data_IF_268367823602
#
_entry.id   IF_268367823602
#
_cell.length_a   1.000
_cell.length_b   1.000
_cell.length_c   1.000
_cell.angle_alpha   90.00
_cell.angle_beta   90.00
_cell.angle_gamma   90.00
#
_symmetry.space_group_name_H-M   'P 1'
#
loop_
_entity.id
_entity.type
_entity.pdbx_description
1 polymer ?
#
# COMPACT_ATOMS: atom_id res chain seq x y z
N UNK A 1 24.28 -57.42 13.43
CA UNK A 1 23.69 -58.18 14.51
C UNK A 1 22.37 -57.11 14.19
N UNK A 2 21.18 -57.68 14.34
CA UNK A 2 19.45 -57.17 13.62
C UNK A 2 18.70 -56.17 14.99
N UNK A 3 18.54 -54.83 14.48
CA UNK A 3 18.06 -54.19 15.35
C UNK A 3 16.54 -54.64 14.63
N UNK A 4 15.57 -55.48 15.48
CA UNK A 4 14.17 -55.76 15.33
C UNK A 4 13.29 -54.63 16.08
N UNK A 5 12.00 -53.96 14.82
CA UNK A 5 11.26 -53.22 15.30
C UNK A 5 10.14 -54.02 15.92
N UNK A 6 9.39 -53.26 16.93
CA UNK A 6 8.95 -53.67 17.52
C UNK A 6 7.11 -53.30 17.43
N UNK A 7 6.41 -53.65 16.47
CA UNK A 7 5.15 -53.49 16.27
C UNK A 7 4.09 -53.50 17.19
N UNK A 8 3.00 -52.36 17.69
CA UNK A 8 1.90 -52.58 18.66
C UNK A 8 0.93 -54.00 18.54
N UNK A 9 0.78 -54.36 19.86
CA UNK A 9 -1.15 -54.68 19.71
C UNK A 9 -1.81 -53.99 21.04
N UNK A 10 -1.98 -52.70 20.79
CA UNK A 10 -3.06 -52.80 22.05
C UNK A 10 -4.92 -53.29 22.05
N UNK A 11 -5.30 -54.43 23.35
CA UNK A 11 -6.06 -54.82 23.10
C UNK A 11 -7.40 -54.45 23.47
N UNK A 12 -8.30 -54.92 22.79
CA UNK A 12 -9.97 -54.30 22.66
C UNK A 12 -10.63 -54.74 24.06
N UNK A 13 -11.23 -53.95 24.09
CA UNK A 13 -12.52 -54.25 25.19
C UNK A 13 -12.46 -53.00 26.53
N UNK A 14 -13.94 -52.70 26.54
CA UNK A 14 -15.13 -52.92 27.13
C UNK A 14 -16.78 -51.65 26.78
N UNK A 15 -17.63 -51.98 26.13
CA UNK A 15 -18.90 -52.10 26.17
C UNK A 15 -19.51 -51.25 26.99
N UNK A 16 -20.50 -50.24 26.89
CA UNK A 16 -21.40 -49.30 26.55
C UNK A 16 -22.21 -49.16 28.13
N UNK A 17 -22.64 -48.24 29.10
CA UNK A 17 -23.54 -47.83 29.42
C UNK A 17 -24.60 -47.06 28.95
N UNK A 18 -26.00 -47.37 28.55
CA UNK A 18 -26.93 -46.18 28.48
C UNK A 18 -27.19 -45.64 29.04
N UNK A 19 -27.67 -44.33 28.96
CA UNK A 19 -28.21 -43.28 30.19
C UNK A 19 -29.57 -42.68 29.30
N UNK A 20 -30.84 -43.15 29.79
CA UNK A 20 -31.53 -42.54 28.82
C UNK A 20 -32.01 -41.29 29.19
N UNK A 21 -31.82 -39.73 28.50
CA UNK A 21 -32.33 -38.80 28.68
C UNK A 21 -33.12 -37.95 27.47
N UNK A 22 -33.62 -37.68 27.40
CA UNK A 22 -34.78 -37.01 26.72
C UNK A 22 -34.50 -35.05 26.41
N UNK A 23 -33.59 -35.03 25.61
CA UNK A 23 -34.35 -33.59 25.07
C UNK A 23 -32.97 -33.01 23.95
N UNK A 24 -34.30 -32.76 22.59
CA UNK A 24 -33.29 -31.48 21.63
C UNK A 24 -32.40 -31.83 20.55
N UNK A 25 -33.44 -32.03 19.23
CA UNK A 25 -32.58 -31.71 17.66
C UNK A 25 -31.83 -30.38 17.93
N UNK A 26 -30.30 -30.77 17.78
CA UNK A 26 -29.56 -29.64 17.56
C UNK A 26 -29.89 -29.39 15.71
N UNK A 27 -30.13 -28.50 15.43
CA UNK A 27 -30.22 -27.94 13.66
C UNK A 27 -28.43 -27.93 13.14
N UNK A 28 -28.42 -28.77 12.75
CA UNK A 28 -27.18 -28.30 11.53
C UNK A 28 -26.76 -26.83 11.35
N UNK A 29 -26.35 -26.35 12.26
CA UNK A 29 -25.72 -24.83 11.51
C UNK A 29 -24.73 -25.31 10.09
N UNK A 30 -25.41 -24.96 9.18
CA UNK A 30 -25.01 -24.58 7.76
C UNK A 30 -23.75 -23.86 7.88
N UNK A 31 -22.59 -23.79 8.40
CA UNK A 31 -21.42 -22.75 9.06
C UNK A 31 -20.69 -22.83 6.82
N UNK A 32 -21.59 -21.72 6.99
CA UNK A 32 -20.72 -21.16 5.32
C UNK A 32 -20.54 -21.31 5.08
N UNK A 33 -18.42 -22.06 4.98
CA UNK A 33 -17.45 -21.83 4.82
C UNK A 33 -17.18 -20.41 3.48
N UNK A 34 -17.57 -19.20 4.03
CA UNK A 34 -16.95 -17.92 3.26
C UNK A 34 -15.43 -18.32 3.31
N UNK A 35 -15.27 -18.75 1.98
CA UNK A 35 -14.16 -18.28 1.47
C UNK A 35 -13.22 -16.81 1.30
N UNK A 36 -13.25 -16.90 1.98
CA UNK A 36 -12.21 -15.15 2.57
C UNK A 36 -10.94 -15.60 2.05
N UNK A 37 -10.88 -14.75 0.52
CA UNK A 37 -10.07 -14.39 -0.01
C UNK A 37 -9.10 -13.46 0.55
N UNK A 38 -7.62 -13.04 0.47
CA UNK A 38 -7.14 -12.65 1.12
C UNK A 38 -6.80 -10.91 0.21
N UNK A 39 -7.32 -10.05 1.13
CA UNK A 39 -6.96 -9.29 0.73
C UNK A 39 -5.10 -8.75 0.66
N UNK A 40 -4.65 -8.62 -0.83
CA UNK A 40 -3.39 -8.64 -0.89
C UNK A 40 -2.56 -7.32 -1.78
N UNK A 41 -2.02 -5.99 -0.80
CA UNK A 41 -1.42 -5.40 -1.89
C UNK A 41 0.32 -5.11 -1.96
N UNK A 42 0.77 -4.88 -2.59
CA UNK A 42 2.65 -4.85 -2.78
C UNK A 42 2.28 -3.39 -3.34
N UNK A 43 3.67 -3.06 -2.65
CA UNK A 43 4.90 -1.29 -3.10
C UNK A 43 5.83 -1.78 -2.68
N UNK A 44 6.74 -0.92 -3.30
CA UNK A 44 7.83 -0.59 -3.15
C UNK A 44 8.45 0.57 -2.80
N UNK A 45 9.15 1.13 -2.01
CA UNK A 45 9.75 2.31 -1.49
C UNK A 45 11.13 2.67 -1.91
N UNK A 46 11.88 3.56 -2.65
CA UNK A 46 12.94 4.09 -2.62
C UNK A 46 13.45 5.03 -1.85
N UNK A 47 14.73 4.86 -0.55
CA UNK A 47 15.05 5.95 -0.21
C UNK A 47 15.94 7.32 -0.89
N UNK A 48 16.43 8.30 -0.07
CA UNK A 48 17.31 9.07 -0.63
C UNK A 48 19.08 8.63 -1.11
N UNK A 49 18.95 7.11 -0.66
CA UNK A 49 20.04 6.57 -1.02
C UNK A 49 20.18 5.50 -2.14
N UNK A 50 18.80 5.29 -2.37
CA UNK A 50 18.99 4.31 -3.89
C UNK A 50 18.28 3.14 -2.96
N UNK A 51 18.15 2.56 -1.74
CA UNK A 51 17.74 1.44 -1.42
C UNK A 51 16.46 1.03 -1.82
N UNK A 52 15.90 0.10 -1.49
CA UNK A 52 14.76 -0.71 -2.67
C UNK A 52 14.23 -1.09 -0.67
N UNK A 53 12.91 -0.57 -0.55
CA UNK A 53 11.80 -1.38 0.33
C UNK A 53 10.82 -2.08 -0.31
N UNK A 54 10.57 -3.48 -0.31
CA UNK A 54 9.73 -4.05 -0.98
C UNK A 54 8.46 -4.36 0.55
N UNK A 55 7.09 -4.22 0.22
CA UNK A 55 6.22 -4.71 0.92
C UNK A 55 5.15 -4.89 0.31
N UNK A 56 5.04 -6.23 0.89
CA UNK A 56 3.55 -6.82 0.56
C UNK A 56 2.59 -7.17 1.71
N UNK A 57 1.42 -6.37 1.62
CA UNK A 57 0.35 -6.29 3.03
C UNK A 57 -0.42 -6.92 2.43
N UNK A 58 -0.84 -8.08 3.32
CA UNK A 58 -2.22 -8.98 3.85
C UNK A 58 -3.18 -8.15 4.77
N UNK A 59 -3.97 -7.53 4.27
CA UNK A 59 -5.06 -7.05 5.02
C UNK A 59 -5.79 -7.64 5.78
N UNK A 60 -6.11 -9.05 5.58
CA UNK A 60 -6.44 -10.27 5.80
C UNK A 60 -6.34 -10.53 7.11
N UNK A 61 -5.07 -10.81 7.24
CA UNK A 61 -4.15 -11.28 8.20
C UNK A 61 -3.73 -10.17 8.84
N UNK A 62 -3.60 -9.05 8.91
CA UNK A 62 -2.79 -8.35 9.43
C UNK A 62 -1.41 -8.32 9.15
N UNK A 63 -1.13 -8.99 8.17
CA UNK A 63 0.70 -9.01 7.93
C UNK A 63 1.34 -8.59 6.90
N UNK A 64 2.75 -7.99 7.62
CA UNK A 64 3.28 -6.71 6.08
C UNK A 64 4.68 -8.05 5.92
N UNK A 65 5.23 -8.84 4.96
CA UNK A 65 6.10 -8.90 4.53
C UNK A 65 6.84 -8.32 3.45
N UNK A 66 8.21 -7.84 4.70
CA UNK A 66 9.15 -7.02 3.80
C UNK A 66 10.52 -7.63 3.38
N UNK A 67 11.00 -7.19 2.18
CA UNK A 67 12.23 -7.39 1.71
C UNK A 67 13.05 -5.83 1.88
N UNK A 68 14.29 -5.72 2.62
CA UNK A 68 15.19 -4.92 2.63
C UNK A 68 16.50 -5.46 2.66
N UNK A 69 16.88 -4.99 1.90
CA UNK A 69 18.99 -5.30 1.91
C UNK A 69 18.74 -7.27 1.57
N UNK A 70 18.11 -7.29 1.34
CA UNK A 70 17.95 -8.83 0.45
C UNK A 70 17.61 -9.91 1.96
N UNK A 71 17.10 -9.56 2.89
CA UNK A 71 16.45 -9.84 3.95
C UNK A 71 14.96 -9.86 3.95
N UNK A 72 14.25 -11.11 3.95
CA UNK A 72 12.94 -11.16 4.30
C UNK A 72 12.16 -11.55 5.66
N UNK A 73 11.50 -10.81 5.96
CA UNK A 73 10.75 -10.79 7.41
C UNK A 73 9.13 -10.42 7.62
N UNK A 74 8.47 -10.96 8.41
CA UNK A 74 7.35 -10.63 8.65
C UNK A 74 7.06 -9.77 9.78
N UNK A 75 6.15 -8.91 9.55
CA UNK A 75 5.66 -7.88 10.71
C UNK A 75 4.12 -8.23 10.59
N UNK A 76 4.26 -8.37 12.07
CA UNK A 76 2.21 -8.19 12.82
C UNK A 76 1.97 -6.58 13.01
N UNK A 77 0.60 -6.67 12.72
CA UNK A 77 0.20 -5.32 12.35
C UNK A 77 -0.04 -4.97 14.34
N UNK A 78 0.00 -3.79 14.45
CA UNK A 78 -0.30 -2.83 15.60
C UNK A 78 -1.16 -1.88 15.67
N UNK A 79 -1.89 -1.71 17.03
CA UNK A 79 -2.60 -0.40 16.61
C UNK A 79 -2.24 0.84 16.69
N UNK A 80 -2.28 1.21 15.44
CA UNK A 80 -1.77 2.78 15.37
C UNK A 80 -2.71 3.86 15.38
N UNK A 81 -2.61 5.11 16.18
CA UNK A 81 -3.53 5.87 16.04
C UNK A 81 -3.68 6.19 14.78
N UNK A 82 -2.51 6.18 14.12
CA UNK A 82 -2.81 7.36 12.40
C UNK A 82 -1.80 6.43 11.91
N UNK A 83 -2.31 5.94 9.88
CA UNK A 83 -2.04 5.54 9.61
C UNK A 83 -1.09 4.21 9.49
N UNK A 84 0.15 3.40 9.49
CA UNK A 84 -0.02 1.84 8.86
C UNK A 84 1.59 1.98 10.91
N UNK A 85 1.18 1.14 11.46
CA UNK A 85 2.34 0.44 12.46
C UNK A 85 2.33 -1.32 12.35
N UNK A 86 3.49 -1.51 11.66
CA UNK A 86 3.66 -3.37 11.83
C UNK A 86 4.89 -3.75 12.77
N UNK A 87 5.00 -4.69 13.31
CA UNK A 87 6.07 -5.43 14.09
C UNK A 87 6.61 -6.72 14.10
N UNK A 88 7.78 -6.69 14.16
CA UNK A 88 7.87 -7.92 15.33
C UNK A 88 9.50 -7.79 16.48
N UNK A 89 9.96 -8.56 16.66
CA UNK A 89 10.96 -8.51 18.04
C UNK A 89 12.77 -7.63 17.50
N UNK A 90 12.69 -7.68 15.90
CA UNK A 90 13.87 -6.88 15.63
C UNK A 90 13.55 -5.72 14.64
N UNK A 91 12.02 -5.56 13.95
CA UNK A 91 12.08 -4.70 13.10
C UNK A 91 10.61 -3.83 13.57
N UNK A 92 10.34 -2.68 13.00
CA UNK A 92 9.73 -2.00 13.02
C UNK A 92 8.92 -1.26 11.91
N UNK A 93 7.83 -1.27 11.27
CA UNK A 93 7.66 -0.42 10.27
C UNK A 93 6.52 0.37 10.27
N UNK A 94 6.65 1.82 10.18
CA UNK A 94 5.98 2.89 10.20
C UNK A 94 5.50 3.90 9.44
N UNK A 95 4.24 4.07 8.95
CA UNK A 95 4.13 4.80 8.09
C UNK A 95 2.70 6.02 8.16
N UNK A 96 2.26 6.66 7.03
CA UNK A 96 1.34 7.18 6.70
C UNK A 96 1.54 8.09 5.77
N UNK A 97 0.63 7.89 4.78
CA UNK A 97 0.14 8.63 3.07
C UNK A 97 1.03 7.34 2.53
N UNK A 98 2.21 8.40 1.90
CA UNK A 98 3.20 7.48 1.05
C UNK A 98 4.52 7.36 2.24
N UNK A 99 4.53 7.75 3.07
CA UNK A 99 5.98 8.17 4.19
C UNK A 99 5.58 6.80 4.85
N UNK A 100 7.20 6.06 4.64
CA UNK A 100 7.20 5.11 5.45
C UNK A 100 8.78 5.03 6.21
N UNK A 101 8.71 4.53 7.49
CA UNK A 101 10.07 4.25 7.98
C UNK A 101 10.16 2.85 8.76
N UNK A 102 11.43 2.36 8.69
CA UNK A 102 11.58 0.91 9.00
C UNK A 102 12.84 1.22 10.16
N UNK A 103 12.75 0.41 11.60
CA UNK A 103 13.78 0.59 12.02
C UNK A 103 14.13 -0.62 12.30
N UNK A 104 15.24 -1.08 12.78
CA UNK A 104 15.77 -2.28 12.97
C UNK A 104 16.58 -1.72 14.76
N UNK A 105 15.90 -2.88 15.30
CA UNK A 105 16.81 -2.33 16.84
C UNK A 105 16.34 -1.33 17.38
N UNK A 106 15.40 -0.09 16.80
CA UNK A 106 15.18 0.55 17.57
C UNK A 106 16.04 1.70 16.61
N UNK A 107 16.58 1.38 15.52
CA UNK A 107 17.37 2.15 14.99
C UNK A 107 16.57 2.13 13.05
N UNK A 108 16.68 3.90 13.13
CA UNK A 108 16.20 3.68 11.66
C UNK A 108 17.52 3.44 10.72
N UNK A 109 16.83 2.38 9.74
CA UNK A 109 17.47 1.91 8.90
C UNK A 109 16.95 2.08 7.57
N UNK A 110 15.88 2.59 7.05
CA UNK A 110 15.27 3.22 6.22
C UNK A 110 14.60 4.36 6.34
N UNK A 111 13.83 5.08 5.44
CA UNK A 111 12.79 6.53 5.49
C UNK A 111 12.41 6.56 3.90
N UNK A 112 11.71 6.52 3.82
CA UNK A 112 10.90 7.03 2.74
C UNK A 112 9.63 7.95 2.91
N UNK A 113 9.78 9.45 1.86
CA UNK A 113 9.38 10.09 2.19
C UNK A 113 8.36 11.30 0.71
N UNK A 114 7.49 11.08 0.84
CA UNK A 114 6.54 11.80 -0.77
C UNK A 114 7.38 13.03 -1.29
N UNK A 115 7.33 13.15 -1.78
CA UNK A 115 8.18 14.50 -2.63
C UNK A 115 7.21 15.91 -3.10
N UNK A 116 6.89 16.37 -2.29
CA UNK A 116 5.37 16.84 -3.13
C UNK A 116 5.88 18.58 -2.98
N UNK A 117 5.56 18.94 -4.63
CA UNK A 117 5.89 20.61 -4.62
C UNK A 117 4.73 21.28 -4.81
N UNK A 118 3.99 22.38 -4.41
CA UNK A 118 3.15 23.12 -4.42
C UNK A 118 3.57 24.42 -5.83
N UNK A 119 2.68 24.73 -6.21
CA UNK A 119 2.89 25.80 -7.52
C UNK A 119 1.78 26.40 -7.73
N UNK A 120 1.53 27.99 -7.56
CA UNK A 120 0.45 28.46 -8.22
C UNK A 120 0.74 29.55 -9.60
N UNK A 121 0.11 29.52 -10.78
CA UNK A 121 0.33 30.78 -11.09
C UNK A 121 -0.97 31.74 -11.49
N UNK A 122 -1.14 32.77 -11.92
CA UNK A 122 -2.02 33.33 -12.76
C UNK A 122 -1.53 33.92 -14.29
N UNK A 123 -2.62 34.35 -15.28
CA UNK A 123 -2.31 34.49 -16.99
C UNK A 123 -2.44 36.23 -16.39
N UNK A 124 -2.59 36.44 -17.34
CA UNK A 124 -2.79 38.06 -18.16
C UNK A 124 -4.03 38.29 -17.99
N UNK A 125 -5.33 37.48 -17.77
CA UNK A 125 -6.16 37.11 -17.47
C UNK A 125 -7.57 37.16 -16.39
N UNK A 126 -6.37 36.79 -15.69
CA UNK A 126 -6.70 37.07 -14.11
C UNK A 126 -6.81 35.43 -13.64
N UNK A 127 -6.49 34.40 -14.69
CA UNK A 127 -6.88 33.09 -14.13
C UNK A 127 -6.03 32.16 -13.17
N UNK A 128 -6.05 31.54 -12.48
CA UNK A 128 -5.23 30.72 -11.78
C UNK A 128 -4.87 29.58 -11.73
N UNK A 129 -3.97 28.84 -11.59
CA UNK A 129 -3.68 27.63 -11.89
C UNK A 129 -2.84 26.80 -11.04
N UNK A 130 -3.73 26.26 -10.16
CA UNK A 130 -2.97 25.81 -8.69
C UNK A 130 -2.48 24.65 -9.08
N UNK A 131 -1.33 23.96 -8.49
CA UNK A 131 -0.67 22.77 -9.07
C UNK A 131 0.23 22.10 -7.62
N UNK A 132 0.22 20.74 -7.50
CA UNK A 132 0.56 19.77 -7.16
C UNK A 132 0.91 18.87 -7.54
N UNK A 133 2.56 19.03 -7.44
CA UNK A 133 3.41 18.14 -8.18
C UNK A 133 3.78 17.06 -7.30
N UNK A 134 3.85 15.51 -7.40
CA UNK A 134 4.18 14.76 -6.36
C UNK A 134 5.33 13.69 -7.04
N UNK A 135 6.37 14.34 -7.32
CA UNK A 135 7.87 13.53 -7.46
C UNK A 135 7.73 12.21 -7.43
N UNK A 136 7.50 11.72 -6.49
CA UNK A 136 7.44 10.33 -5.71
C UNK A 136 7.10 9.33 -6.95
N UNK A 137 5.34 9.73 -6.73
CA UNK A 137 4.77 8.85 -7.68
C UNK A 137 4.55 9.47 -9.44
N UNK A 138 5.27 10.36 -9.51
CA UNK A 138 5.42 11.11 -10.80
C UNK A 138 3.66 11.37 -11.16
N UNK A 139 3.17 12.18 -10.36
CA UNK A 139 1.68 12.50 -10.88
C UNK A 139 1.60 14.06 -10.62
N UNK A 140 0.58 14.44 -11.02
CA UNK A 140 0.05 16.04 -11.09
C UNK A 140 -1.25 15.99 -10.02
N UNK A 141 -1.93 16.82 -9.41
CA UNK A 141 -2.75 17.34 -9.35
C UNK A 141 -3.32 19.30 -9.86
N UNK A 142 -4.23 19.63 -10.04
CA UNK A 142 -4.22 20.78 -10.83
C UNK A 142 -5.62 21.07 -10.56
N UNK A 143 -5.76 22.56 -10.58
CA UNK A 143 -7.02 22.99 -10.32
C UNK A 143 -6.90 24.68 -10.78
N UNK A 144 -7.99 24.50 -12.21
CA UNK A 144 -8.04 25.76 -13.07
C UNK A 144 -9.33 26.92 -12.43
N UNK A 145 -9.05 27.65 -12.01
CA UNK A 145 -9.80 28.99 -11.37
C UNK A 145 -10.31 28.52 -10.10
N UNK A 146 -9.79 27.73 -9.09
CA UNK A 146 -10.09 26.93 -7.90
C UNK A 146 -11.20 26.08 -8.31
N UNK A 147 -11.28 25.18 -9.33
CA UNK A 147 -12.55 24.95 -10.00
C UNK A 147 -12.21 22.96 -9.63
N UNK A 148 -12.43 22.02 -10.18
CA UNK A 148 -12.55 20.69 -10.10
C UNK A 148 -11.19 20.94 -10.07
N UNK A 149 -10.58 19.18 -9.01
CA UNK A 149 -9.72 18.64 -9.19
C UNK A 149 -9.75 17.85 -10.12
N UNK A 150 -8.29 18.23 -11.39
CA UNK A 150 -7.87 17.40 -12.12
C UNK A 150 -6.61 16.78 -11.92
N UNK A 151 -6.84 15.30 -12.01
CA UNK A 151 -5.25 14.29 -11.83
C UNK A 151 -5.03 13.89 -12.91
N UNK A 152 -3.37 14.25 -13.16
CA UNK A 152 -2.60 13.89 -14.47
C UNK A 152 -0.95 12.98 -14.22
N UNK A 153 -0.62 12.46 -14.90
CA UNK A 153 -0.01 11.46 -14.97
C UNK A 153 1.30 11.74 -15.76
N UNK A 154 2.41 11.80 -15.01
CA UNK A 154 3.37 12.15 -15.77
C UNK A 154 3.90 11.56 -16.93
N UNK A 155 4.22 11.76 -17.76
CA UNK A 155 5.26 11.60 -18.97
C UNK A 155 6.78 11.53 -19.13
N UNK A 156 6.98 10.78 -20.73
CA UNK A 156 8.66 11.37 -20.57
C UNK A 156 8.61 12.35 -21.43
N UNK A 157 8.71 13.80 -21.33
CA UNK A 157 9.35 14.67 -22.47
C UNK A 157 10.50 14.60 -22.82
N UNK A 158 10.84 15.21 -24.16
CA UNK A 158 12.13 15.71 -24.79
C UNK A 158 12.85 16.68 -23.71
N UNK A 159 12.07 17.24 -23.14
CA UNK A 159 12.05 18.72 -21.98
C UNK A 159 11.30 19.43 -21.66
N UNK A 160 11.25 19.60 -20.43
CA UNK A 160 10.43 20.34 -19.27
C UNK A 160 9.82 19.16 -18.67
N UNK A 161 8.61 20.07 -18.14
CA UNK A 161 7.56 18.68 -17.45
C UNK A 161 6.51 18.37 -18.85
N UNK A 162 5.50 17.03 -18.78
CA UNK A 162 4.53 16.65 -19.41
C UNK A 162 3.87 15.76 -18.10
N UNK A 163 2.69 16.44 -17.93
CA UNK A 163 1.86 15.36 -17.48
C UNK A 163 0.44 15.31 -18.02
N UNK A 164 -0.26 14.59 -18.26
CA UNK A 164 -1.24 14.30 -18.96
C UNK A 164 -2.48 13.21 -18.00
N UNK A 165 -3.84 13.75 -18.92
CA UNK A 165 -5.19 12.17 -18.29
C UNK A 165 -5.57 12.18 -20.02
N UNK A 166 -6.83 11.36 -20.03
CA UNK A 166 -7.30 11.16 -21.01
C UNK A 166 -7.89 12.98 -21.66
N UNK A 167 -8.32 13.88 -21.24
CA UNK A 167 -8.41 15.00 -21.51
C UNK A 167 -7.75 15.95 -21.01
N UNK A 168 -7.06 16.17 -20.35
CA UNK A 168 -6.15 17.05 -19.84
C UNK A 168 -4.93 16.79 -20.31
N UNK A 169 -4.00 17.74 -21.19
CA UNK A 169 -2.21 17.19 -20.49
C UNK A 169 -1.92 19.51 -20.41
N UNK A 170 -1.15 18.94 -19.51
CA UNK A 170 0.03 19.96 -18.76
C UNK A 170 1.22 20.03 -19.33
N UNK A 171 2.13 20.99 -20.52
CA UNK A 171 2.99 21.03 -20.50
C UNK A 171 3.59 22.40 -20.09
N UNK A 172 5.36 22.02 -19.40
CA UNK A 172 5.89 23.08 -19.30
C UNK A 172 7.08 23.24 -19.30
N UNK A 173 7.96 24.67 -19.45
CA UNK A 173 9.65 24.65 -18.83
C UNK A 173 9.83 25.96 -18.15
N UNK A 174 10.78 25.68 -17.49
CA UNK A 174 10.89 26.84 -16.85
C UNK A 174 9.75 27.13 -15.77
N UNK A 175 9.21 28.70 -15.97
CA UNK A 175 8.18 29.36 -15.28
C UNK A 175 7.27 29.48 -16.40
N UNK A 176 7.29 29.05 -17.44
CA UNK A 176 6.23 28.70 -18.28
C UNK A 176 5.11 27.23 -18.59
N UNK A 177 4.08 27.36 -17.96
CA UNK A 177 3.38 26.69 -18.57
C UNK A 177 2.05 26.80 -19.38
N UNK A 178 1.59 25.48 -20.01
CA UNK A 178 0.31 25.37 -20.46
C UNK A 178 -0.14 24.11 -20.45
N UNK A 179 -1.66 24.46 -20.68
CA UNK A 179 -3.01 23.22 -20.05
C UNK A 179 -3.69 23.50 -21.01
N UNK A 180 -3.75 22.60 -21.62
CA UNK A 180 -4.82 21.77 -22.63
C UNK A 180 -6.03 21.14 -22.60
N UNK A 181 -7.48 21.12 -22.95
CA UNK A 181 -8.41 20.09 -22.90
C UNK A 181 -8.58 20.11 -23.84
N UNK A 182 -8.67 18.68 -24.21
CA UNK A 182 -9.43 18.24 -25.51
C UNK A 182 -8.26 18.84 -26.82
N UNK A 183 -6.98 19.09 -26.14
CA UNK A 183 -6.35 19.54 -27.60
C UNK A 183 -6.10 21.24 -27.42
N UNK A 184 -7.25 21.86 -26.73
CA UNK A 184 -7.56 23.31 -26.97
C UNK A 184 -6.60 23.81 -25.32
N UNK A 185 -6.11 24.96 -25.99
CA UNK A 185 -5.58 25.78 -24.48
C UNK A 185 -6.60 26.48 -23.61
N UNK A 186 -6.79 26.20 -22.75
CA UNK A 186 -7.35 26.70 -21.58
C UNK A 186 -7.28 27.21 -20.50
N UNK A 187 -5.59 27.36 -20.26
CA UNK A 187 -4.55 27.92 -19.83
C UNK A 187 -3.12 28.45 -20.20
N UNK A 188 -2.34 29.58 -19.94
CA UNK A 188 -1.27 30.11 -20.08
C UNK A 188 -0.62 31.20 -19.97
N UNK A 189 0.64 30.68 -19.13
CA UNK A 189 1.40 32.27 -18.75
C UNK A 189 2.95 32.81 -19.71
#
# INVERSE_FOLDING_TARGET
>A
MKRKILIFTILATLVLSSCTGTSNKENAENTTIENVTDDIVTTSYVDVDGKALDVLFNNTKGIATVTFEEETFELLQEKAASGIWYKNDTYELRGKANDVDLMKDGELVFSHKDVIVTSSITNKEGQTLDMVFNNTTNTAKIYLDGGEQIELQGQTPGSGIWYKNDQYELRGKGEEVELTKDGKVVFKN
#
